data_IF_820987070884
#
_entry.id   IF_820987070884
#
_cell.length_a   1.000
_cell.length_b   1.000
_cell.length_c   1.000
_cell.angle_alpha   90.00
_cell.angle_beta   90.00
_cell.angle_gamma   90.00
#
_symmetry.space_group_name_H-M   'P 1'
#
loop_
_entity.id
_entity.type
_entity.pdbx_description
1 polymer ?
#
# COMPACT_ATOMS: atom_id res chain seq x y z
N UNK A 1 15.08 23.86 -14.32
CA UNK A 1 14.40 24.33 -12.70
C UNK A 1 14.02 23.07 -12.47
N UNK A 2 14.48 22.45 -11.56
CA UNK A 2 13.36 20.93 -10.75
C UNK A 2 12.57 21.28 -9.75
N UNK A 3 11.08 21.14 -9.89
CA UNK A 3 10.39 21.44 -9.31
C UNK A 3 9.92 19.72 -8.35
N UNK A 4 10.60 20.07 -6.88
CA UNK A 4 10.63 18.34 -6.53
C UNK A 4 9.02 18.07 -6.06
N UNK A 5 9.00 17.34 -6.19
CA UNK A 5 7.21 16.30 -6.37
C UNK A 5 6.96 16.52 -4.63
N UNK A 6 6.01 16.77 -4.31
CA UNK A 6 6.14 16.78 -3.03
C UNK A 6 5.68 15.23 -2.52
N UNK A 7 6.28 15.10 -0.87
CA UNK A 7 5.88 13.91 -0.62
C UNK A 7 4.76 13.79 0.25
N UNK A 8 3.75 13.22 0.35
CA UNK A 8 2.72 13.08 0.93
C UNK A 8 2.39 12.05 1.79
N UNK A 9 2.28 12.63 2.95
CA UNK A 9 1.42 11.44 4.36
C UNK A 9 -0.05 10.99 4.01
N UNK A 10 0.12 9.50 3.74
CA UNK A 10 -1.29 9.09 3.77
C UNK A 10 -1.37 8.91 5.39
N UNK A 11 -2.59 9.60 5.58
CA UNK A 11 -3.25 9.10 7.23
C UNK A 11 -3.63 7.58 7.04
N UNK A 12 -3.94 7.00 8.36
CA UNK A 12 -3.73 5.72 8.19
C UNK A 12 -5.35 5.05 7.89
N UNK A 13 -5.32 4.14 6.91
CA UNK A 13 -6.41 3.74 6.27
C UNK A 13 -6.57 1.98 6.64
N UNK A 14 -7.53 1.43 6.81
CA UNK A 14 -8.18 0.13 6.92
C UNK A 14 -8.08 -0.83 5.43
N UNK A 15 -7.88 -1.66 5.05
CA UNK A 15 -8.14 -2.70 4.08
C UNK A 15 -7.86 -4.13 3.87
N UNK A 16 -8.71 -5.26 3.56
CA UNK A 16 -8.21 -6.08 3.73
C UNK A 16 -6.70 -6.36 2.76
N UNK A 17 -6.38 -8.20 3.48
CA UNK A 17 -5.60 -8.80 2.81
C UNK A 17 -5.18 -8.84 1.55
N UNK A 18 -6.22 -9.86 0.58
CA UNK A 18 -6.92 -9.91 -0.39
C UNK A 18 -7.40 -8.79 -1.13
N UNK A 19 -7.02 -7.59 -0.53
CA UNK A 19 -7.14 -6.73 -1.74
C UNK A 19 -5.93 -6.00 -2.14
N UNK A 20 -4.97 -6.44 -1.68
CA UNK A 20 -3.33 -6.26 -2.34
C UNK A 20 -2.63 -7.32 -2.93
N UNK A 21 -2.08 -6.93 -4.43
CA UNK A 21 -2.10 -8.01 -5.14
C UNK A 21 -0.42 -7.91 -5.31
N UNK A 22 -0.20 -9.19 -5.41
CA UNK A 22 1.84 -9.13 -5.52
C UNK A 22 1.71 -9.35 -6.70
N UNK A 23 2.85 -8.47 -7.81
CA UNK A 23 3.25 -8.45 -9.14
C UNK A 23 4.16 -8.64 -9.39
N UNK A 24 4.97 -9.10 -10.61
CA UNK A 24 6.63 -8.81 -10.95
C UNK A 24 6.83 -10.28 -11.19
N UNK A 25 7.82 -10.52 -11.93
CA UNK A 25 8.29 -11.86 -11.54
C UNK A 25 8.98 -12.30 -10.00
N UNK A 26 9.93 -11.47 -9.58
CA UNK A 26 10.28 -11.25 -8.91
C UNK A 26 9.15 -11.50 -7.02
N UNK A 27 7.87 -11.29 -7.47
CA UNK A 27 7.07 -10.76 -6.58
C UNK A 27 7.59 -9.89 -5.50
N UNK A 28 7.69 -8.59 -5.76
CA UNK A 28 8.56 -7.93 -5.37
C UNK A 28 7.48 -6.44 -5.18
N UNK A 29 6.69 -6.67 -6.06
CA UNK A 29 5.89 -4.96 -6.33
C UNK A 29 4.68 -5.64 -5.65
N UNK A 30 4.27 -4.85 -4.77
CA UNK A 30 2.59 -4.67 -4.32
C UNK A 30 2.05 -3.48 -4.63
N UNK A 31 0.54 -3.66 -4.76
CA UNK A 31 -0.63 -3.01 -5.66
C UNK A 31 -1.95 -3.40 -4.72
N UNK A 32 -2.45 -2.26 -4.52
CA UNK A 32 -4.03 -1.68 -4.34
C UNK A 32 -4.25 -0.80 -4.48
N UNK A 33 -5.70 -0.87 -4.82
CA UNK A 33 -6.48 0.83 -5.35
C UNK A 33 -7.84 0.99 -4.08
N UNK A 34 -7.21 2.41 -4.40
CA UNK A 34 -8.19 3.20 -3.11
C UNK A 34 -9.06 4.36 -3.77
N UNK A 35 -10.56 4.09 -4.10
CA UNK A 35 -10.60 5.70 -4.63
C UNK A 35 -10.09 6.37 -6.08
N UNK A 36 -9.98 5.18 -6.82
CA UNK A 36 -9.63 5.43 -8.16
C UNK A 36 -7.94 5.43 -8.34
N UNK A 37 -7.03 5.04 -7.07
CA UNK A 37 -5.59 5.41 -7.37
C UNK A 37 -5.35 4.47 -6.78
N UNK A 38 -4.25 3.77 -7.89
CA UNK A 38 -3.45 2.52 -7.80
C UNK A 38 -2.45 2.94 -6.94
N UNK A 39 -2.26 2.43 -5.94
CA UNK A 39 -1.06 2.81 -5.01
C UNK A 39 -0.18 1.47 -5.12
N UNK A 40 0.85 1.98 -5.12
CA UNK A 40 2.11 0.73 -5.57
C UNK A 40 3.41 0.89 -4.85
N UNK A 41 3.87 -0.36 -4.28
CA UNK A 41 5.26 -0.15 -3.12
C UNK A 41 6.36 -1.05 -3.87
N UNK A 42 7.53 -0.87 -4.50
CA UNK A 42 7.68 -1.57 -5.53
C UNK A 42 9.25 -2.10 -4.04
N UNK A 43 10.16 -2.87 -4.53
CA UNK A 43 10.97 -3.65 -3.44
C UNK A 43 10.51 -4.07 -2.24
N UNK A 44 9.39 -4.42 -1.95
CA UNK A 44 8.72 -5.28 -0.95
C UNK A 44 9.35 -6.37 -0.56
N UNK A 45 9.64 -6.17 0.46
CA UNK A 45 10.58 -7.32 1.48
C UNK A 45 9.63 -8.11 1.74
N UNK A 46 10.02 -9.56 2.21
CA UNK A 46 9.44 -10.52 2.93
C UNK A 46 8.86 -10.50 4.10
N UNK A 47 9.68 -9.87 4.79
CA UNK A 47 9.00 -9.46 6.33
C UNK A 47 7.85 -8.35 5.90
N UNK A 48 7.62 -7.30 5.01
CA UNK A 48 7.02 -6.42 4.82
C UNK A 48 5.67 -7.12 4.33
N UNK A 49 6.07 -8.37 3.15
CA UNK A 49 4.85 -8.95 3.18
C UNK A 49 3.98 -10.13 3.93
N UNK A 50 4.60 -10.41 4.94
CA UNK A 50 4.44 -11.12 5.76
C UNK A 50 3.68 -10.06 6.84
N UNK A 51 4.26 -8.98 7.17
CA UNK A 51 3.10 -7.90 8.04
C UNK A 51 1.82 -7.61 7.59
N UNK A 52 1.86 -7.51 5.84
CA UNK A 52 0.91 -7.59 5.40
C UNK A 52 -0.09 -8.67 5.55
N UNK A 53 0.46 -9.66 5.75
CA UNK A 53 -0.53 -10.86 5.98
C UNK A 53 -1.23 -11.37 4.37
N UNK A 54 0.05 -11.55 3.41
CA UNK A 54 -0.41 -11.43 2.33
C UNK A 54 -0.29 -13.04 1.82
N UNK A 55 0.54 -13.86 2.55
CA UNK A 55 1.05 -15.14 2.88
C UNK A 55 -0.24 -15.95 3.77
N UNK A 56 -1.27 -14.92 3.95
CA UNK A 56 -2.29 -15.88 4.95
C UNK A 56 -3.77 -16.13 3.80
N UNK A 57 -4.01 -17.22 4.35
CA UNK A 57 -5.23 -17.90 3.93
C UNK A 57 -6.43 -17.41 4.51
N UNK A 58 -6.32 -16.31 5.62
CA UNK A 58 -7.29 -16.04 5.99
C UNK A 58 -7.75 -14.76 5.37
N UNK A 59 -8.60 -14.26 5.63
CA UNK A 59 -8.88 -12.39 4.68
C UNK A 59 -8.57 -12.06 6.15
N UNK A 60 -7.78 -11.01 6.39
CA UNK A 60 -7.67 -9.94 7.80
C UNK A 60 -7.50 -8.82 7.37
N UNK A 61 -7.96 -7.61 8.29
CA UNK A 61 -7.76 -6.60 7.78
C UNK A 61 -6.21 -5.97 8.02
N UNK A 62 -5.93 -4.97 7.58
CA UNK A 62 -4.60 -4.48 8.36
C UNK A 62 -4.80 -2.75 7.94
N UNK A 63 -4.30 -2.08 8.84
CA UNK A 63 -4.14 -0.70 8.64
C UNK A 63 -2.76 -0.15 8.20
N UNK A 64 -2.91 0.52 7.11
CA UNK A 64 -1.74 1.00 7.04
C UNK A 64 -1.32 2.63 6.87
N UNK A 65 0.05 2.83 7.07
CA UNK A 65 0.47 4.29 7.21
C UNK A 65 1.64 4.40 6.23
N UNK A 66 1.62 5.77 5.82
CA UNK A 66 3.06 5.61 4.54
C UNK A 66 2.68 7.31 4.06
N UNK A 67 4.10 7.25 3.50
CA UNK A 67 4.44 8.55 2.68
C UNK A 67 4.79 8.13 1.29
N UNK A 68 4.93 8.96 0.27
CA UNK A 68 4.71 8.55 -1.33
C UNK A 68 4.76 10.17 -1.89
N UNK A 69 4.40 9.63 -3.29
CA UNK A 69 4.83 10.58 -3.90
C UNK A 69 3.42 9.82 -5.37
N UNK A 70 2.82 10.86 -5.68
CA UNK A 70 1.62 10.77 -6.98
C UNK A 70 2.50 11.40 -7.83
N UNK A 71 1.90 10.18 -8.97
CA UNK A 71 2.25 10.41 -10.47
C UNK A 71 1.43 9.88 -11.28
N UNK A 72 1.70 10.09 -12.37
CA UNK A 72 0.24 9.72 -13.36
C UNK A 72 0.95 8.66 -14.47
N UNK A 73 0.33 7.49 -14.84
CA UNK A 73 0.41 6.86 -15.53
C UNK A 73 -0.66 7.04 -16.99
N UNK A 74 0.93 7.01 -17.87
CA UNK A 74 0.16 7.44 -19.42
C UNK A 74 0.28 5.90 -20.27
N UNK A 75 -1.23 5.57 -20.54
CA UNK A 75 -1.36 4.05 -21.29
C UNK A 75 -2.14 4.17 -22.01
N UNK A 76 -1.58 4.23 -23.61
CA UNK A 76 -3.02 4.39 -24.82
C UNK A 76 -3.96 5.40 -24.60
N UNK A 77 -2.98 6.59 -24.43
CA UNK A 77 -3.91 7.56 -24.49
C UNK A 77 -4.87 7.97 -22.75
N UNK A 78 -4.57 7.26 -22.01
CA UNK A 78 -5.25 6.91 -20.79
C UNK A 78 -4.53 7.27 -19.62
N UNK A 79 -4.80 8.82 -18.73
CA UNK A 79 -3.83 8.76 -17.66
C UNK A 79 -4.25 8.54 -16.15
N UNK A 80 -3.46 7.27 -15.86
CA UNK A 80 -4.04 6.89 -14.91
C UNK A 80 -3.59 7.36 -13.42
N UNK A 81 -4.20 7.60 -12.27
CA UNK A 81 -3.52 8.03 -11.12
C UNK A 81 -3.08 6.88 -10.52
N UNK A 82 -1.55 7.03 -9.93
CA UNK A 82 -1.15 6.64 -9.51
C UNK A 82 -0.33 7.11 -7.65
N UNK A 83 0.03 6.11 -6.65
CA UNK A 83 1.01 7.02 -5.79
C UNK A 83 1.55 5.87 -5.39
N UNK A 84 3.42 6.08 -5.60
CA UNK A 84 4.35 4.95 -4.88
C UNK A 84 4.65 5.73 -3.85
N UNK A 85 4.38 4.24 -3.17
CA UNK A 85 4.73 3.82 -1.32
C UNK A 85 6.36 4.22 -1.40
N UNK A 86 6.85 5.08 -0.61
CA UNK A 86 8.35 5.23 0.00
C UNK A 86 8.43 3.49 1.06
N UNK A 87 9.31 3.03 0.60
CA UNK A 87 9.75 1.37 1.22
C UNK A 87 10.08 1.36 2.42
N UNK A 88 10.71 2.62 2.66
CA UNK A 88 11.59 3.15 3.90
C UNK A 88 10.27 3.81 5.25
N UNK A 89 8.98 4.45 4.92
CA UNK A 89 7.63 4.97 5.52
C UNK A 89 6.53 4.27 5.03
N UNK A 90 6.77 3.26 5.69
CA UNK A 90 5.53 2.32 5.67
C UNK A 90 5.35 1.85 7.04
N UNK A 91 4.46 1.88 7.69
CA UNK A 91 3.93 1.62 8.88
C UNK A 91 2.72 0.73 8.87
N UNK A 92 2.48 -0.54 9.35
CA UNK A 92 1.95 -1.54 9.62
C UNK A 92 1.08 -1.82 10.61
N UNK A 93 -0.14 -1.68 10.89
CA UNK A 93 -0.89 -2.16 12.57
C UNK A 93 -2.15 -3.14 12.12
N UNK A 94 -2.57 -3.91 12.92
CA UNK A 94 -3.37 -4.59 13.02
C UNK A 94 -4.70 -3.95 14.00
N UNK A 95 -5.94 -4.38 13.02
CA UNK A 95 -7.33 -3.71 13.97
C UNK A 95 -7.41 -5.02 15.03
N UNK A 96 -7.10 -3.99 16.09
CA UNK A 96 -6.91 -5.23 17.50
C UNK A 96 -8.47 -4.74 18.02
N UNK A 97 -8.85 -3.31 17.59
CA UNK A 97 -9.57 -2.63 18.55
C UNK A 97 -10.90 -3.57 19.22
N UNK A 98 -11.34 -4.40 18.71
CA UNK A 98 -12.70 -4.95 19.20
C UNK A 98 -12.64 -5.48 20.25
N UNK A 99 -11.48 -6.39 20.58
CA UNK A 99 -11.11 -6.98 21.94
C UNK A 99 -10.83 -5.77 23.23
N UNK A 100 -10.39 -4.88 22.61
CA UNK A 100 -9.65 -3.76 23.40
C UNK A 100 -10.69 -3.17 24.16
N UNK A 101 -12.18 -2.63 23.07
CA UNK A 101 -12.74 -2.14 23.55
C UNK A 101 -13.94 -2.73 24.18
N UNK A 102 -13.74 -3.75 24.73
CA UNK A 102 -14.19 -4.63 25.52
C UNK A 102 -14.07 -4.73 26.84
N UNK A 103 -12.21 -4.22 27.34
CA UNK A 103 -11.91 -4.66 28.10
C UNK A 103 -12.19 -3.42 29.36
#
# INVERSE_FOLDING_TARGET
MDIPIPRIHIKPFSLYNDEIQVLGATQRTIKFKRNGIDFILFNCSNKLKEQLKLNSQQKQMVTLEFIGEPCYNEFRGQRNKQFIIDSNNIEISYNKKSFEDFM
#
